data_IF_056751621823
#
_entry.id   IF_056751621823
#
_cell.length_a   1.000
_cell.length_b   1.000
_cell.length_c   1.000
_cell.angle_alpha   90.00
_cell.angle_beta   90.00
_cell.angle_gamma   90.00
#
_symmetry.space_group_name_H-M   'P 1'
#
loop_
_entity.id
_entity.type
_entity.pdbx_description
1 polymer ?
#
# COMPACT_ATOMS: atom_id res chain seq x y z
N UNK A 1 -49.65 60.39 -19.12
CA UNK A 1 -50.61 60.52 -17.84
C UNK A 1 -49.71 59.25 -17.20
N UNK A 2 -48.99 59.89 -15.75
CA UNK A 2 -49.12 59.01 -14.25
C UNK A 2 -47.48 57.94 -14.10
N UNK A 3 -46.30 58.14 -14.18
CA UNK A 3 -46.03 58.56 -12.90
C UNK A 3 -46.28 57.74 -11.85
N UNK A 4 -45.16 56.86 -11.24
CA UNK A 4 -44.68 56.20 -9.71
C UNK A 4 -43.89 55.16 -10.28
N UNK A 5 -42.67 55.29 -10.10
CA UNK A 5 -41.63 55.83 -9.01
C UNK A 5 -41.63 54.59 -7.65
N UNK A 6 -40.81 54.19 -6.99
CA UNK A 6 -40.30 52.83 -6.04
C UNK A 6 -38.71 52.60 -6.61
N UNK A 7 -37.96 53.45 -6.18
CA UNK A 7 -36.98 52.95 -5.40
C UNK A 7 -36.78 52.89 -4.14
N UNK A 8 -36.08 51.11 -3.71
CA UNK A 8 -35.25 51.51 -2.27
C UNK A 8 -33.75 50.95 -2.53
N UNK A 9 -32.91 51.84 -2.24
CA UNK A 9 -31.09 51.50 -2.41
C UNK A 9 -31.27 51.52 -0.32
N UNK A 10 -30.69 50.62 -0.40
CA UNK A 10 -29.69 50.43 1.20
C UNK A 10 -28.28 50.32 1.16
N UNK A 11 -27.44 50.59 1.75
CA UNK A 11 -26.20 50.46 1.53
C UNK A 11 -25.58 49.84 2.63
N UNK A 12 -24.30 49.66 2.25
CA UNK A 12 -23.06 49.26 3.24
C UNK A 12 -23.41 48.91 4.68
N UNK A 13 -22.66 47.97 4.98
CA UNK A 13 -21.34 47.76 6.30
C UNK A 13 -20.25 47.28 5.72
N UNK A 14 -19.06 48.09 5.64
CA UNK A 14 -17.69 47.69 5.94
C UNK A 14 -17.45 47.98 7.42
N UNK A 15 -17.11 46.91 7.68
CA UNK A 15 -15.94 46.87 9.05
C UNK A 15 -14.65 45.97 9.31
N UNK A 16 -13.76 46.52 9.22
CA UNK A 16 -12.49 46.20 9.56
C UNK A 16 -11.84 45.80 10.64
N UNK A 17 -10.52 44.83 10.14
CA UNK A 17 -9.57 44.11 11.24
C UNK A 17 -9.54 44.08 12.63
N UNK A 18 -9.48 43.03 13.76
CA UNK A 18 -8.17 43.39 14.68
C UNK A 18 -7.72 42.00 14.70
N UNK A 19 -6.21 42.14 14.58
CA UNK A 19 -5.09 41.47 15.25
C UNK A 19 -5.80 40.25 16.33
N UNK A 20 -5.04 38.93 16.05
CA UNK A 20 -4.87 37.30 16.83
C UNK A 20 -3.95 36.98 16.40
N UNK A 21 -2.66 37.48 16.80
CA UNK A 21 -1.78 37.06 16.19
C UNK A 21 -1.10 35.06 17.34
N UNK A 22 -1.22 34.44 16.67
CA UNK A 22 -0.77 32.94 17.31
C UNK A 22 0.03 32.64 16.59
N UNK A 23 1.16 32.56 16.69
CA UNK A 23 2.47 31.75 16.47
C UNK A 23 2.55 30.58 16.69
N UNK A 24 2.45 29.71 15.58
CA UNK A 24 2.93 28.02 15.99
C UNK A 24 4.32 28.17 15.92
N UNK A 25 5.20 28.04 16.00
CA UNK A 25 6.54 27.37 15.90
C UNK A 25 6.41 25.94 15.83
N UNK A 26 6.12 25.44 14.12
CA UNK A 26 6.29 23.96 13.91
C UNK A 26 7.49 24.42 13.28
N UNK A 27 8.97 23.97 13.97
CA UNK A 27 9.83 23.09 12.66
C UNK A 27 9.30 22.03 11.90
N UNK A 28 9.11 21.98 10.36
CA UNK A 28 8.83 21.41 9.78
C UNK A 28 10.75 20.72 9.71
N UNK A 29 10.85 19.70 10.00
CA UNK A 29 12.16 18.96 9.45
C UNK A 29 11.61 19.07 8.03
N UNK A 30 11.74 19.16 6.94
CA UNK A 30 12.56 18.62 5.75
C UNK A 30 13.57 17.32 5.92
N UNK A 31 12.88 15.78 5.73
CA UNK A 31 14.21 15.09 5.70
C UNK A 31 13.37 15.03 4.35
N UNK A 32 14.85 15.13 3.64
CA UNK A 32 15.39 15.36 2.58
C UNK A 32 16.10 13.39 1.92
N UNK A 33 15.07 12.74 1.92
CA UNK A 33 14.88 11.60 1.60
C UNK A 33 16.20 10.89 -0.09
N UNK A 34 17.40 10.96 0.38
CA UNK A 34 17.95 10.61 -0.68
C UNK A 34 17.08 9.48 -1.82
N UNK A 35 16.98 9.36 -2.74
CA UNK A 35 16.66 8.48 -3.85
C UNK A 35 17.76 7.41 -3.90
N UNK A 36 17.56 6.33 -3.08
CA UNK A 36 18.56 5.08 -3.02
C UNK A 36 18.11 4.21 -4.16
N UNK A 37 16.92 3.95 -4.26
CA UNK A 37 16.50 2.74 -5.07
C UNK A 37 16.81 2.85 -6.84
N UNK A 38 17.67 2.30 -7.56
CA UNK A 38 18.20 2.22 -8.80
C UNK A 38 17.10 0.93 -8.99
N UNK A 39 15.89 1.49 -9.44
CA UNK A 39 15.02 0.82 -9.99
C UNK A 39 15.44 -0.02 -11.26
N UNK A 40 16.39 0.15 -12.49
CA UNK A 40 17.39 -0.89 -13.01
C UNK A 40 17.45 -1.97 -12.06
N UNK A 41 18.52 -1.87 -10.95
CA UNK A 41 19.50 -2.75 -10.58
C UNK A 41 18.43 -3.87 -9.48
N UNK A 42 17.01 -3.28 -8.91
CA UNK A 42 15.96 -3.95 -8.44
C UNK A 42 15.65 -5.09 -9.18
N UNK A 43 15.31 -4.72 -10.63
CA UNK A 43 14.87 -5.32 -11.55
C UNK A 43 16.04 -6.63 -11.66
N UNK A 44 16.86 -5.97 -12.47
CA UNK A 44 17.98 -6.85 -12.05
C UNK A 44 18.34 -8.25 -11.55
N UNK A 45 18.87 -7.80 -10.01
CA UNK A 45 18.50 -8.87 -9.05
C UNK A 45 17.36 -9.55 -8.96
N UNK A 46 15.76 -9.16 -8.93
CA UNK A 46 14.76 -10.05 -9.49
C UNK A 46 14.87 -11.14 -10.88
N UNK A 47 15.31 -10.34 -11.83
CA UNK A 47 14.78 -10.99 -12.97
C UNK A 47 16.36 -12.30 -13.21
N UNK A 48 17.13 -12.10 -12.65
CA UNK A 48 18.39 -12.74 -12.74
C UNK A 48 18.50 -14.32 -12.43
N UNK A 49 17.20 -14.90 -11.35
CA UNK A 49 16.65 -16.62 -10.45
C UNK A 49 15.67 -16.68 -11.84
N UNK A 50 15.53 -17.47 -13.10
CA UNK A 50 14.63 -17.67 -13.17
C UNK A 50 14.25 -19.21 -13.11
N UNK A 51 15.07 -20.01 -12.30
CA UNK A 51 14.68 -21.38 -11.46
C UNK A 51 15.12 -21.25 -10.04
N UNK A 52 14.19 -21.29 -9.20
CA UNK A 52 14.29 -21.94 -7.97
C UNK A 52 13.55 -21.60 -7.12
N UNK A 53 12.85 -22.86 -6.04
CA UNK A 53 12.00 -22.97 -4.95
C UNK A 53 12.09 -22.55 -3.58
N UNK A 54 11.51 -21.84 -3.16
CA UNK A 54 11.90 -22.16 -1.28
C UNK A 54 12.65 -21.64 -0.51
N UNK A 55 13.58 -20.64 -0.98
CA UNK A 55 14.97 -19.96 0.08
C UNK A 55 14.59 -18.34 0.28
N UNK A 56 13.77 -18.44 1.60
CA UNK A 56 14.32 -16.65 2.13
C UNK A 56 15.06 -16.31 1.79
N UNK A 57 14.99 -15.26 1.47
CA UNK A 57 15.87 -14.12 1.04
C UNK A 57 16.80 -13.76 2.48
N UNK A 58 17.65 -13.73 2.43
CA UNK A 58 18.75 -13.39 3.47
C UNK A 58 19.01 -12.04 2.93
N UNK A 59 18.04 -10.84 3.43
CA UNK A 59 17.89 -9.57 3.61
C UNK A 59 18.46 -9.34 4.96
N UNK A 60 18.65 -9.69 6.02
CA UNK A 60 18.87 -9.69 6.95
C UNK A 60 20.17 -9.94 7.62
N UNK A 61 21.18 -9.88 6.90
CA UNK A 61 22.79 -9.88 7.22
C UNK A 61 23.33 -8.41 6.51
N UNK A 62 23.48 -7.07 6.91
CA UNK A 62 24.42 -6.25 7.25
C UNK A 62 24.29 -5.71 8.36
N UNK A 63 24.38 -5.38 9.45
CA UNK A 63 26.08 -5.29 10.13
C UNK A 63 26.50 -6.23 11.54
N UNK A 64 27.41 -6.92 10.89
CA UNK A 64 27.80 -7.53 12.13
C UNK A 64 29.74 -7.58 11.91
N UNK A 65 30.39 -6.54 11.87
CA UNK A 65 31.40 -6.57 12.10
C UNK A 65 32.23 -6.74 13.67
N UNK A 66 32.31 -8.09 14.32
CA UNK A 66 33.55 -8.09 14.98
C UNK A 66 34.08 -7.13 16.32
N UNK A 67 33.58 -7.92 17.81
CA UNK A 67 34.71 -8.08 18.34
C UNK A 67 34.09 -8.37 19.99
N UNK A 68 34.92 -9.07 21.07
CA UNK A 68 34.08 -9.72 22.11
C UNK A 68 34.77 -8.92 23.57
N UNK A 69 34.40 -9.74 24.61
CA UNK A 69 33.30 -9.20 25.14
C UNK A 69 34.17 -8.49 26.70
N UNK A 70 33.67 -7.31 27.15
CA UNK A 70 33.68 -6.67 28.63
C UNK A 70 32.55 -6.75 29.35
N UNK A 71 33.04 -6.89 30.40
CA UNK A 71 31.89 -6.96 31.62
C UNK A 71 32.19 -5.54 32.45
N UNK A 72 30.50 -4.84 32.31
CA UNK A 72 30.51 -3.61 33.24
C UNK A 72 28.85 -4.13 33.21
N UNK A 73 28.67 -3.89 34.61
CA UNK A 73 27.19 -2.90 35.15
C UNK A 73 27.62 -1.99 34.86
N UNK A 74 26.26 -0.91 34.55
CA UNK A 74 25.73 -0.02 35.17
C UNK A 74 24.35 0.37 34.51
N UNK A 75 23.05 0.64 35.13
CA UNK A 75 22.25 1.34 35.11
C UNK A 75 21.83 2.30 34.06
N UNK A 76 20.89 1.67 32.78
CA UNK A 76 20.57 2.07 31.54
C UNK A 76 18.69 2.34 31.93
N UNK A 77 18.50 3.60 32.29
CA UNK A 77 16.63 4.03 32.54
C UNK A 77 15.75 2.90 31.18
N UNK A 78 14.68 2.75 31.14
CA UNK A 78 13.63 2.08 30.73
C UNK A 78 13.43 2.67 29.30
N UNK A 79 14.66 2.51 28.39
CA UNK A 79 14.29 2.83 27.31
C UNK A 79 12.47 1.77 27.26
N UNK A 80 11.62 3.14 26.43
CA UNK A 80 9.85 3.09 26.45
C UNK A 80 9.59 1.67 25.70
N UNK A 81 9.45 0.23 26.66
CA UNK A 81 8.86 -0.44 26.15
C UNK A 81 7.06 -0.29 26.37
N UNK A 82 6.67 0.36 25.16
CA UNK A 82 5.57 0.08 24.57
C UNK A 82 5.16 -1.46 24.86
N UNK A 83 4.38 -1.87 26.12
CA UNK A 83 3.84 -2.83 25.30
C UNK A 83 3.04 -2.92 25.08
N UNK A 84 3.03 -3.72 23.64
CA UNK A 84 2.48 -3.81 22.39
C UNK A 84 1.33 -5.01 23.07
N UNK A 85 0.45 -4.56 23.33
CA UNK A 85 -0.85 -5.28 23.76
C UNK A 85 -1.46 -5.40 22.40
N UNK A 86 -1.74 -7.06 21.88
CA UNK A 86 -2.73 -7.33 20.89
C UNK A 86 -1.88 -7.62 19.65
N UNK A 87 -1.26 -7.26 19.17
CA UNK A 87 -0.98 -7.43 17.74
C UNK A 87 0.08 -9.03 17.71
N UNK A 88 -0.26 -9.95 17.14
CA UNK A 88 0.00 -10.97 17.05
C UNK A 88 1.04 -11.01 15.63
N UNK A 89 2.23 -11.07 15.60
CA UNK A 89 3.44 -11.29 14.29
C UNK A 89 2.82 -9.83 13.40
N UNK A 90 3.89 -8.88 13.58
CA UNK A 90 4.00 -7.61 13.01
C UNK A 90 4.08 -7.80 12.08
N UNK A 91 5.14 -8.26 11.28
CA UNK A 91 6.03 -8.64 10.73
C UNK A 91 5.26 -9.65 9.65
N UNK A 92 3.95 -10.39 9.43
CA UNK A 92 3.17 -10.90 9.03
C UNK A 92 2.43 -9.96 7.97
N UNK A 93 1.96 -8.99 9.18
CA UNK A 93 1.46 -7.65 8.53
C UNK A 93 1.57 -7.17 6.95
N UNK A 94 3.29 -6.91 6.90
CA UNK A 94 3.56 -6.65 5.83
C UNK A 94 3.05 -7.74 4.45
N UNK A 95 3.49 -8.68 4.70
CA UNK A 95 3.27 -9.50 3.80
C UNK A 95 1.25 -9.71 3.74
N UNK A 96 1.00 -9.33 4.92
CA UNK A 96 -0.83 -9.45 4.36
C UNK A 96 -1.18 -7.84 3.80
N UNK A 97 -0.57 -6.96 4.28
CA UNK A 97 -0.73 -5.49 2.92
C UNK A 97 -0.56 -6.00 1.75
N UNK A 98 0.63 -6.64 1.16
CA UNK A 98 0.96 -7.12 0.09
C UNK A 98 -0.13 -7.53 -0.51
N UNK A 99 -0.25 -8.68 -0.20
CA UNK A 99 -0.98 -9.73 -0.43
C UNK A 99 -2.97 -9.37 -0.39
N UNK A 100 -2.92 -8.51 0.16
CA UNK A 100 -4.92 -7.98 0.31
C UNK A 100 -4.57 -7.13 -0.88
N UNK A 101 -3.94 -6.01 -1.34
CA UNK A 101 -3.89 -5.26 -2.21
C UNK A 101 -3.82 -6.10 -3.70
N UNK A 102 -2.83 -7.14 -3.86
CA UNK A 102 -2.56 -8.10 -4.86
C UNK A 102 -4.48 -8.51 -5.41
N UNK A 103 -4.80 -9.05 -3.86
CA UNK A 103 -6.44 -9.81 -4.02
C UNK A 103 -7.58 -8.94 -4.73
N UNK A 104 -7.21 -7.28 -4.21
CA UNK A 104 -8.61 -6.38 -4.80
C UNK A 104 -8.07 -6.31 -6.12
N UNK A 105 -6.73 -5.73 -6.21
CA UNK A 105 -6.67 -5.89 -7.68
C UNK A 105 -7.29 -6.52 -8.64
N UNK A 106 -7.02 -8.29 -8.09
CA UNK A 106 -7.55 -8.86 -8.83
C UNK A 106 -8.80 -9.32 -9.16
N UNK A 107 -9.65 -9.31 -7.83
CA UNK A 107 -10.81 -9.14 -7.62
C UNK A 107 -11.81 -8.23 -8.44
N UNK A 108 -10.92 -6.81 -8.65
CA UNK A 108 -11.40 -5.71 -9.21
C UNK A 108 -12.11 -6.18 -10.70
N UNK A 109 -10.70 -6.91 -11.55
CA UNK A 109 -10.54 -6.67 -12.92
C UNK A 109 -11.43 -8.11 -13.19
N UNK A 110 -11.58 -9.13 -12.21
CA UNK A 110 -12.27 -10.66 -12.78
C UNK A 110 -13.75 -10.57 -11.90
N UNK A 111 -14.43 -9.83 -12.01
CA UNK A 111 -15.99 -9.48 -10.89
C UNK A 111 -16.11 -11.06 -11.10
N UNK A 112 -15.99 -11.68 -12.91
CA UNK A 112 -17.57 -12.70 -13.06
C UNK A 112 -16.44 -14.04 -12.82
N UNK A 113 -15.32 -14.14 -12.44
CA UNK A 113 -14.41 -15.38 -11.99
C UNK A 113 -14.62 -15.75 -10.88
N UNK A 114 -15.12 -17.01 -10.58
CA UNK A 114 -15.45 -17.67 -8.93
C UNK A 114 -14.31 -17.72 -8.27
N UNK A 115 -12.82 -18.20 -9.25
CA UNK A 115 -11.88 -18.95 -8.46
C UNK A 115 -10.67 -18.21 -9.39
N UNK A 116 -9.84 -17.41 -8.46
CA UNK A 116 -8.58 -17.11 -9.30
C UNK A 116 -7.42 -17.72 -9.28
N UNK A 117 -7.15 -19.30 -9.22
CA UNK A 117 -6.10 -19.90 -9.05
C UNK A 117 -5.10 -19.52 -10.05
N UNK A 118 -3.83 -19.27 -9.67
CA UNK A 118 -2.80 -18.96 -10.86
C UNK A 118 -3.22 -17.52 -11.36
N UNK A 119 -3.26 -16.76 -10.30
CA UNK A 119 -3.96 -15.66 -10.86
C UNK A 119 -3.00 -14.45 -10.08
N UNK A 120 -1.74 -13.58 -10.67
CA UNK A 120 -1.42 -12.70 -9.88
C UNK A 120 -1.03 -11.40 -10.67
N UNK A 121 -0.82 -10.45 -9.60
CA UNK A 121 -1.20 -8.89 -10.69
C UNK A 121 -0.09 -9.08 -11.99
N UNK A 122 1.17 -9.34 -11.78
CA UNK A 122 2.06 -9.96 -12.93
C UNK A 122 1.90 -10.45 -14.39
N UNK A 123 0.76 -11.77 -13.99
CA UNK A 123 0.01 -11.57 -15.36
C UNK A 123 -1.32 -11.34 -15.69
N UNK A 124 -2.12 -10.31 -14.97
CA UNK A 124 -3.08 -9.80 -15.47
C UNK A 124 -3.66 -10.14 -17.19
N UNK A 125 -2.86 -9.23 -17.40
CA UNK A 125 -3.29 -9.32 -19.47
C UNK A 125 -3.19 -10.63 -19.69
N UNK A 126 -2.01 -11.53 -19.81
CA UNK A 126 -2.53 -12.95 -19.54
C UNK A 126 -3.65 -13.77 -19.42
N UNK A 127 -3.75 -13.61 -18.29
CA UNK A 127 -4.97 -14.02 -17.77
C UNK A 127 -6.34 -13.18 -18.20
N UNK A 128 -6.87 -12.60 -19.15
CA UNK A 128 -7.66 -11.35 -19.35
C UNK A 128 -7.50 -12.26 -20.72
N UNK A 129 -6.75 -12.73 -21.50
CA UNK A 129 -7.01 -13.44 -22.67
C UNK A 129 -7.20 -14.89 -22.55
N UNK A 130 -6.54 -15.34 -21.83
CA UNK A 130 -6.82 -16.56 -21.54
C UNK A 130 -8.44 -16.66 -21.11
N UNK A 131 -9.12 -16.01 -20.13
CA UNK A 131 -10.70 -16.05 -19.60
C UNK A 131 -11.93 -15.61 -20.70
N UNK A 132 -11.07 -14.92 -21.88
CA UNK A 132 -11.99 -14.27 -22.85
C UNK A 132 -12.56 -15.71 -24.16
N UNK A 133 -11.66 -16.53 -23.70
CA UNK A 133 -11.46 -17.46 -24.95
C UNK A 133 -12.79 -19.13 -24.48
N UNK A 134 -13.92 -18.89 -24.84
CA UNK A 134 -14.82 -19.96 -25.10
C UNK A 134 -14.18 -21.42 -24.81
N UNK A 135 -14.36 -22.25 -24.18
CA UNK A 135 -13.47 -23.32 -23.82
C UNK A 135 -13.73 -24.21 -24.54
N UNK A 136 -14.91 -24.29 -25.90
CA UNK A 136 -15.42 -25.58 -26.57
C UNK A 136 -15.27 -25.19 -28.03
N UNK A 137 -15.16 -23.50 -28.11
CA UNK A 137 -15.45 -22.86 -29.32
C UNK A 137 -14.01 -22.32 -29.99
N UNK A 138 -13.28 -22.18 -28.84
CA UNK A 138 -12.07 -21.53 -29.23
C UNK A 138 -11.80 -19.66 -29.76
N UNK A 139 -13.53 -19.57 -29.79
CA UNK A 139 -13.65 -18.29 -29.86
C UNK A 139 -13.59 -17.32 -29.15
N UNK A 140 -12.99 -15.91 -28.99
CA UNK A 140 -12.58 -14.78 -28.13
C UNK A 140 -14.47 -13.91 -27.83
N UNK A 141 -14.40 -13.92 -26.48
CA UNK A 141 -15.73 -12.98 -26.47
C UNK A 141 -14.80 -11.57 -26.33
N UNK A 142 -14.50 -11.19 -27.20
CA UNK A 142 -14.44 -9.41 -27.58
C UNK A 142 -15.03 -8.34 -26.92
N UNK A 143 -15.92 -8.74 -26.18
CA UNK A 143 -16.67 -7.35 -25.51
C UNK A 143 -16.36 -7.91 -23.90
N UNK A 144 -16.31 -8.91 -23.26
CA UNK A 144 -15.49 -9.57 -22.22
C UNK A 144 -14.29 -9.09 -22.20
N UNK A 145 -13.61 -9.34 -23.29
CA UNK A 145 -11.99 -8.69 -23.36
C UNK A 145 -11.90 -7.55 -22.86
N UNK A 146 -12.61 -6.37 -24.10
CA UNK A 146 -12.62 -4.87 -23.58
C UNK A 146 -12.86 -4.07 -22.58
N UNK A 147 -13.57 -4.93 -21.87
CA UNK A 147 -14.13 -4.71 -20.48
C UNK A 147 -12.96 -4.76 -19.12
N UNK A 148 -12.67 -5.94 -19.53
CA UNK A 148 -11.50 -6.40 -18.76
C UNK A 148 -10.17 -5.69 -18.27
N UNK A 149 -9.84 -5.44 -19.58
CA UNK A 149 -8.82 -4.25 -19.86
C UNK A 149 -9.19 -3.09 -19.65
N UNK A 150 -10.37 -2.55 -19.88
CA UNK A 150 -10.74 -1.06 -19.21
C UNK A 150 -10.65 -1.26 -17.52
N UNK A 151 -11.20 -2.30 -16.66
CA UNK A 151 -11.06 -2.35 -15.54
C UNK A 151 -9.69 -2.05 -14.75
N UNK A 152 -8.35 -2.89 -16.29
CA UNK A 152 -7.14 -3.02 -15.45
C UNK A 152 -6.66 -1.99 -15.03
N UNK A 153 -7.09 -1.45 -16.83
CA UNK A 153 -6.46 0.41 -17.18
C UNK A 153 -6.70 1.26 -15.96
N UNK A 154 -8.24 1.26 -15.53
CA UNK A 154 -8.77 1.78 -14.54
C UNK A 154 -7.92 1.91 -13.21
N UNK A 155 -7.61 0.66 -12.75
CA UNK A 155 -7.41 0.51 -11.54
C UNK A 155 -5.83 0.66 -11.81
N UNK A 156 -4.85 0.51 -12.57
CA UNK A 156 -3.67 0.84 -12.57
C UNK A 156 -3.31 1.90 -12.71
N UNK A 157 -4.01 2.96 -13.30
CA UNK A 157 -3.95 4.55 -13.64
C UNK A 157 -4.53 5.23 -12.54
N UNK A 158 -5.45 4.65 -11.57
CA UNK A 158 -5.52 5.25 -10.22
C UNK A 158 -4.09 4.82 -9.64
N UNK A 159 -3.81 3.99 -9.29
CA UNK A 159 -2.55 2.94 -8.33
C UNK A 159 -1.05 4.15 -9.39
N UNK A 160 -1.51 4.69 -10.73
CA UNK A 160 -0.02 4.79 -10.97
C UNK A 160 0.19 6.52 -10.27
N UNK A 161 -1.18 6.99 -10.15
CA UNK A 161 -0.91 8.68 -9.71
C UNK A 161 -0.47 8.57 -7.97
N UNK A 162 -0.51 7.36 -7.64
CA UNK A 162 0.11 7.07 -6.16
C UNK A 162 1.49 6.38 -6.34
N UNK A 163 1.94 6.53 -7.53
CA UNK A 163 3.85 6.23 -7.86
C UNK A 163 3.66 4.92 -7.70
N UNK A 164 2.87 3.66 -8.24
CA UNK A 164 2.68 2.66 -8.48
C UNK A 164 3.12 1.77 -9.66
N UNK A 165 4.23 1.18 -9.59
CA UNK A 165 4.92 0.78 -11.34
C UNK A 165 4.26 -0.68 -11.16
N UNK A 166 3.65 -1.03 -12.40
CA UNK A 166 2.89 -2.38 -12.98
C UNK A 166 3.99 -3.27 -13.21
N UNK A 167 5.81 -2.70 -13.58
CA UNK A 167 6.66 -3.41 -14.15
C UNK A 167 7.85 -3.68 -12.38
N UNK A 168 7.49 -3.07 -11.28
CA UNK A 168 7.98 -3.31 -9.96
C UNK A 168 7.27 -3.44 -9.10
N UNK A 169 6.22 -3.09 -8.66
CA UNK A 169 5.18 -3.64 -7.28
C UNK A 169 4.94 -4.74 -7.58
N UNK A 170 4.40 -5.69 -8.99
CA UNK A 170 3.78 -7.02 -8.80
C UNK A 170 4.77 -7.58 -8.10
N UNK A 171 6.31 -7.71 -8.50
CA UNK A 171 6.97 -8.42 -8.80
C UNK A 171 7.32 -8.74 -7.07
N UNK A 172 7.43 -7.32 -6.22
CA UNK A 172 7.81 -6.64 -5.28
C UNK A 172 6.32 -7.44 -4.25
N UNK A 173 5.04 -6.86 -4.19
CA UNK A 173 4.70 -7.66 -3.76
C UNK A 173 4.46 -9.29 -3.72
N UNK A 174 4.67 -9.92 -4.64
CA UNK A 174 5.24 -11.72 -4.46
C UNK A 174 6.17 -11.56 -3.27
N UNK A 175 7.50 -10.64 -3.71
CA UNK A 175 8.53 -11.45 -2.73
C UNK A 175 7.98 -10.69 -1.56
N UNK A 176 7.40 -9.81 -1.35
CA UNK A 176 7.05 -8.91 0.13
C UNK A 176 6.44 -10.77 1.06
N UNK A 177 5.40 -11.05 -0.14
CA UNK A 177 4.12 -12.02 0.91
C UNK A 177 4.94 -13.40 0.72
N UNK A 178 6.36 -13.62 -0.14
CA UNK A 178 6.69 -14.66 0.27
C UNK A 178 7.87 -14.90 1.06
N UNK A 179 8.13 -13.72 1.94
CA UNK A 179 9.17 -13.42 2.74
C UNK A 179 8.90 -13.33 4.35
N UNK A 180 7.23 -12.14 4.16
CA UNK A 180 6.74 -12.34 5.75
C UNK A 180 6.08 -13.03 5.85
N UNK A 181 5.20 -13.92 4.98
CA UNK A 181 3.76 -14.30 4.74
C UNK A 181 2.66 -13.62 5.04
N UNK A 182 1.29 -14.69 4.77
CA UNK A 182 0.06 -13.48 5.30
C UNK A 182 -0.21 -14.08 6.43
N UNK A 183 -0.91 -13.58 7.22
CA UNK A 183 -1.89 -13.98 8.30
C UNK A 183 -2.68 -15.36 8.06
N UNK A 184 -2.88 -16.15 9.07
CA UNK A 184 -3.65 -17.56 8.78
C UNK A 184 -4.88 -17.42 9.26
N UNK A 185 -4.71 -16.49 10.54
CA UNK A 185 -5.92 -16.31 11.29
C UNK A 185 -7.09 -15.21 11.80
N UNK A 186 -8.08 -14.57 11.21
CA UNK A 186 -8.21 -13.17 11.87
C UNK A 186 -7.40 -13.30 12.99
N UNK A 187 -6.83 -11.66 13.44
CA UNK A 187 -6.75 -11.19 14.18
C UNK A 187 -8.18 -11.99 15.43
N UNK A 188 -8.00 -11.87 16.57
CA UNK A 188 -9.12 -12.21 17.28
C UNK A 188 -9.94 -11.05 17.59
N UNK A 189 -11.18 -11.31 17.14
CA UNK A 189 -11.62 -10.71 17.01
C UNK A 189 -11.57 -9.18 17.27
N UNK A 190 -12.00 -8.24 16.23
CA UNK A 190 -12.16 -7.03 16.28
C UNK A 190 -11.07 -6.00 17.10
N UNK A 191 -9.65 -6.06 16.66
CA UNK A 191 -8.71 -4.85 17.25
C UNK A 191 -8.68 -4.21 16.16
N UNK A 192 -9.52 -2.50 16.38
CA UNK A 192 -9.58 -2.07 15.21
C UNK A 192 -8.16 -1.59 15.26
N UNK A 193 -6.87 -1.63 15.32
CA UNK A 193 -5.78 -1.61 15.15
C UNK A 193 -5.44 -2.39 13.51
N UNK A 194 -5.72 -3.00 13.67
CA UNK A 194 -5.52 -3.83 12.19
C UNK A 194 -6.38 -3.04 11.18
N UNK A 195 -7.77 -2.50 10.88
CA UNK A 195 -7.99 -1.53 10.38
C UNK A 195 -7.64 0.32 9.95
N UNK A 196 -6.97 0.22 11.12
CA UNK A 196 -6.29 1.71 10.64
C UNK A 196 -5.10 1.73 10.32
N UNK A 197 -5.12 3.04 9.02
CA UNK A 197 -3.72 3.34 8.65
C UNK A 197 -2.61 3.81 8.81
N UNK A 198 -3.63 4.54 9.73
CA UNK A 198 -1.93 4.96 11.06
C UNK A 198 -1.04 4.00 11.60
N UNK A 199 -1.98 2.90 12.57
CA UNK A 199 -1.57 2.07 12.87
C UNK A 199 -0.86 0.96 11.98
N UNK A 200 -1.32 0.94 11.06
CA UNK A 200 -0.73 0.24 9.81
C UNK A 200 1.03 0.33 9.51
N UNK A 201 0.70 1.92 9.14
CA UNK A 201 2.30 2.57 9.15
C UNK A 201 2.92 2.72 9.90
N UNK A 202 2.50 2.76 11.19
CA UNK A 202 3.42 3.07 12.32
C UNK A 202 4.34 1.33 12.28
N UNK A 203 3.31 0.08 12.12
CA UNK A 203 3.85 -0.92 11.73
C UNK A 203 4.96 -1.46 10.80
N UNK A 204 4.47 -0.93 10.34
CA UNK A 204 5.92 -0.78 8.87
C UNK A 204 6.85 0.06 9.16
N UNK A 205 6.53 0.92 9.10
CA UNK A 205 8.07 2.06 9.68
C UNK A 205 8.96 1.27 10.83
N UNK A 206 7.80 0.41 12.05
CA UNK A 206 8.97 -0.01 13.40
C UNK A 206 9.64 -1.12 12.39
N UNK A 207 8.72 -2.04 11.82
CA UNK A 207 9.05 -3.71 11.24
C UNK A 207 10.10 -3.77 10.02
N UNK A 208 9.81 -2.70 9.17
CA UNK A 208 10.04 -2.90 7.70
C UNK A 208 11.80 -2.96 7.55
N UNK A 209 12.31 -3.95 7.20
CA UNK A 209 13.74 -3.56 6.44
C UNK A 209 13.77 -2.51 5.80
N UNK A 210 14.89 -1.47 6.09
CA UNK A 210 14.88 -0.03 5.51
C UNK A 210 14.79 0.32 3.60
N UNK A 211 15.58 -1.21 3.22
CA UNK A 211 15.54 -1.40 1.99
C UNK A 211 14.32 -1.29 1.48
N UNK A 212 13.18 -1.67 2.10
CA UNK A 212 11.89 -2.10 1.81
C UNK A 212 10.77 -1.86 2.01
N UNK A 213 11.06 -0.75 2.94
CA UNK A 213 10.49 0.46 3.53
C UNK A 213 9.28 1.76 2.54
N UNK A 214 10.00 2.21 2.00
CA UNK A 214 9.43 2.57 0.77
C UNK A 214 8.15 2.24 -0.04
N UNK A 215 8.72 1.25 -0.58
CA UNK A 215 7.74 0.75 -1.29
C UNK A 215 6.83 -0.24 -0.51
N UNK A 216 6.61 -1.09 0.60
CA UNK A 216 6.14 -1.28 1.59
C UNK A 216 5.15 -0.18 1.62
N UNK A 217 5.00 1.16 2.25
CA UNK A 217 4.15 2.12 2.55
C UNK A 217 4.03 2.69 1.76
N UNK A 218 4.10 2.78 -0.09
CA UNK A 218 3.42 2.63 -1.01
C UNK A 218 2.37 1.59 -1.10
N UNK A 219 2.64 0.23 -1.34
CA UNK A 219 1.63 -0.82 -1.29
C UNK A 219 0.60 -0.30 -0.34
N UNK A 220 0.86 0.20 1.22
CA UNK A 220 0.09 0.46 2.06
C UNK A 220 -0.68 1.16 1.30
N UNK A 221 -0.46 2.46 0.88
CA UNK A 221 -1.32 3.69 0.13
C UNK A 221 -2.22 3.52 -0.46
N UNK A 222 -1.44 2.28 -1.81
CA UNK A 222 -2.27 1.89 -2.68
C UNK A 222 -3.76 0.70 -2.35
N UNK A 223 -3.57 0.32 -0.81
CA UNK A 223 -4.45 -0.30 -0.36
C UNK A 223 -5.76 0.19 0.36
N UNK A 224 -5.28 1.27 0.94
CA UNK A 224 -6.19 2.35 1.33
C UNK A 224 -7.25 2.98 0.26
N UNK A 225 -6.11 3.35 -0.65
CA UNK A 225 -6.99 4.28 -2.04
C UNK A 225 -8.12 2.51 -2.36
N UNK A 226 -7.77 1.52 -2.76
CA UNK A 226 -8.28 0.44 -3.07
C UNK A 226 -9.43 0.35 -2.01
N UNK A 227 -9.40 0.25 -0.81
CA UNK A 227 -10.35 0.30 -0.13
C UNK A 227 -11.44 1.13 0.38
N UNK A 228 -10.68 2.56 0.07
CA UNK A 228 -11.76 3.95 0.01
C UNK A 228 -12.45 3.32 -1.28
N UNK A 229 -12.09 2.90 -2.29
CA UNK A 229 -12.66 2.98 -3.30
C UNK A 229 -13.43 1.91 -4.07
N UNK A 230 -13.66 0.88 -3.38
CA UNK A 230 -14.68 -0.86 -3.12
C UNK A 230 -15.57 -0.06 -1.66
N UNK A 231 -15.22 0.40 -0.76
CA UNK A 231 -15.78 0.56 0.13
C UNK A 231 -15.93 -0.74 1.03
N UNK A 232 -14.66 -1.35 1.34
CA UNK A 232 -14.71 -2.80 2.06
C UNK A 232 -13.29 -2.14 3.22
N UNK A 233 -13.19 -2.99 4.19
CA UNK A 233 -12.30 -2.81 5.76
C UNK A 233 -10.95 -3.08 4.73
N UNK A 234 -9.64 -2.93 5.16
CA UNK A 234 -8.56 -3.17 4.56
C UNK A 234 -8.29 -4.36 4.72
N UNK A 235 -8.33 -5.53 5.50
CA UNK A 235 -8.55 -6.95 5.15
C UNK A 235 -9.41 -7.70 5.16
N UNK A 236 -9.17 -8.25 3.99
CA UNK A 236 -10.70 -9.21 3.78
C UNK A 236 -10.37 -10.98 4.39
N UNK A 237 -11.09 -11.33 5.05
CA UNK A 237 -10.88 -12.68 5.60
C UNK A 237 -11.60 -13.57 4.71
#
# INVERSE_FOLDING_TARGET
>A
MSHLDGEENTDANSFTSTDGLMSHSGRRSDIEWKDSVDESRFRDELLKRPHKTSSRLNLLHTDALTSPPSTFNNDEPPVCSFRQQGMRDPSRLLGEIAFQLDRRILSHVFQEQSRLYGFTVQNILHKIQQVCVHPLSGTVDELYRIRLLERHSEVMDGLHVLGYSTSLHPAFSELVVNAFGILKEPPDALDPAYSDPIVLRRVVVDTAPSRLMKDLLLLLDCLCFMARRDGRPLFLW
#
